data_IF_132445937939
#
_entry.id   IF_132445937939
#
_cell.length_a   1.000
_cell.length_b   1.000
_cell.length_c   1.000
_cell.angle_alpha   90.00
_cell.angle_beta   90.00
_cell.angle_gamma   90.00
#
_symmetry.space_group_name_H-M   'P 1'
#
loop_
_entity.id
_entity.type
_entity.pdbx_description
1 polymer ?
#
# COMPACT_ATOMS: atom_id res chain seq x y z
N UNK A 1 -15.83 10.99 -9.08
CA UNK A 1 -15.92 10.57 -7.76
C UNK A 1 -15.00 10.20 -6.85
N UNK A 2 -14.97 10.84 -5.80
CA UNK A 2 -13.28 9.97 -5.12
C UNK A 2 -13.66 8.49 -4.27
N UNK A 3 -12.61 8.00 -4.81
CA UNK A 3 -12.65 6.79 -4.00
C UNK A 3 -12.41 7.24 -2.55
N UNK A 4 -13.21 6.82 -1.23
CA UNK A 4 -12.96 7.27 0.01
C UNK A 4 -11.76 7.83 0.89
N UNK A 5 -11.53 8.59 1.05
CA UNK A 5 -10.26 9.62 1.23
C UNK A 5 -9.15 9.03 1.75
N UNK A 6 -9.45 7.99 2.65
CA UNK A 6 -8.00 6.79 2.71
C UNK A 6 -7.36 5.58 1.42
N UNK A 7 -8.04 5.90 0.50
CA UNK A 7 -7.37 4.77 -0.64
C UNK A 7 -6.89 5.95 -0.91
N UNK A 8 -7.35 7.15 -1.15
CA UNK A 8 -6.60 7.96 -1.94
C UNK A 8 -5.30 8.95 -1.41
N UNK A 9 -5.75 9.06 -0.31
CA UNK A 9 -3.93 9.26 0.99
C UNK A 9 -3.12 8.56 0.11
N UNK A 10 -3.42 6.95 0.83
CA UNK A 10 -2.62 5.87 0.58
C UNK A 10 -2.05 6.31 -0.86
N UNK A 11 -2.62 6.10 -2.26
CA UNK A 11 -2.30 6.04 -3.36
C UNK A 11 -1.21 7.57 -3.71
N UNK A 12 -1.90 8.84 -2.85
CA UNK A 12 -0.74 9.83 -3.01
C UNK A 12 0.49 9.74 -1.96
N UNK A 13 0.52 9.30 -0.96
CA UNK A 13 1.38 8.58 -0.24
C UNK A 13 2.66 7.78 -1.41
N UNK A 14 1.84 6.89 -2.26
CA UNK A 14 3.25 6.10 -2.32
C UNK A 14 3.25 6.21 -4.00
N UNK A 15 2.45 7.16 -4.64
CA UNK A 15 3.02 8.17 -5.60
C UNK A 15 4.17 9.11 -5.09
N UNK A 16 4.22 9.58 -4.50
CA UNK A 16 5.48 10.69 -3.56
C UNK A 16 6.70 10.03 -3.72
N UNK A 17 6.65 8.46 -3.28
CA UNK A 17 8.38 7.60 -3.37
C UNK A 17 8.53 7.06 -4.37
N UNK A 18 7.42 7.55 -5.59
CA UNK A 18 8.46 6.93 -7.30
C UNK A 18 9.78 7.49 -7.37
N UNK A 19 10.69 6.85 -7.51
CA UNK A 19 12.46 6.77 -7.82
C UNK A 19 12.67 6.52 -6.88
N UNK A 20 12.19 6.22 -5.51
CA UNK A 20 13.18 5.58 -4.28
C UNK A 20 13.97 4.15 -4.38
N UNK A 21 14.51 3.50 -3.86
CA UNK A 21 15.49 2.37 -4.30
C UNK A 21 14.56 1.03 -3.86
N UNK A 22 14.61 0.22 -4.80
CA UNK A 22 14.12 -1.23 -4.14
C UNK A 22 15.10 -1.73 -3.12
N UNK A 23 14.61 -2.06 -1.77
CA UNK A 23 15.74 -2.42 -0.76
C UNK A 23 14.92 -3.60 -0.57
N UNK A 24 15.22 -4.89 -0.43
CA UNK A 24 14.66 -6.31 0.68
C UNK A 24 14.83 -6.05 1.89
N UNK A 25 13.69 -5.86 2.91
CA UNK A 25 13.65 -5.68 4.10
C UNK A 25 13.23 -4.14 4.38
N UNK A 26 13.10 -3.21 2.76
CA UNK A 26 13.08 -1.73 3.11
C UNK A 26 12.13 -1.68 3.56
N UNK A 27 11.64 0.12 4.62
CA UNK A 27 10.95 0.31 4.83
C UNK A 27 10.64 2.13 5.44
N UNK A 28 11.82 2.68 4.13
CA UNK A 28 11.43 4.01 3.50
C UNK A 28 12.62 4.62 4.90
N UNK A 29 12.48 6.27 4.55
CA UNK A 29 11.93 6.83 3.87
C UNK A 29 12.78 7.09 1.97
N UNK A 30 13.87 6.75 2.10
CA UNK A 30 14.39 6.40 0.67
C UNK A 30 14.45 5.05 -0.03
N UNK A 31 14.32 3.71 0.82
CA UNK A 31 14.21 2.69 0.27
C UNK A 31 13.23 1.83 0.83
N UNK A 32 12.77 1.28 -0.03
CA UNK A 32 11.50 0.58 0.27
C UNK A 32 11.50 -0.94 -0.27
N UNK A 33 10.95 -1.98 0.60
CA UNK A 33 10.30 -3.25 -0.58
C UNK A 33 9.11 -3.13 -0.63
N UNK A 34 8.69 -4.16 -1.29
CA UNK A 34 6.74 -4.02 -1.84
C UNK A 34 6.23 -4.04 -0.63
N UNK A 35 6.45 -4.21 0.51
CA UNK A 35 5.45 -4.67 1.39
C UNK A 35 5.85 -3.74 2.52
N UNK A 36 6.69 -2.79 2.79
CA UNK A 36 7.20 -1.42 3.28
C UNK A 36 6.58 -0.92 2.76
N UNK A 37 6.48 -0.22 1.42
CA UNK A 37 5.92 0.57 0.68
C UNK A 37 4.30 0.79 0.71
N UNK A 38 3.47 0.16 0.96
CA UNK A 38 2.03 -0.31 1.26
C UNK A 38 2.25 -0.41 2.56
N UNK A 39 2.32 -0.39 3.31
CA UNK A 39 2.53 -0.62 4.85
C UNK A 39 2.78 1.22 5.38
N UNK A 40 3.54 1.98 4.69
CA UNK A 40 3.61 3.02 4.95
C UNK A 40 2.90 4.20 4.54
N UNK A 41 2.26 3.82 3.01
CA UNK A 41 1.32 4.68 1.88
C UNK A 41 -0.07 4.33 3.15
N UNK A 42 -0.60 2.85 3.35
CA UNK A 42 -2.30 3.04 4.16
C UNK A 42 -1.80 3.46 5.74
N UNK A 43 -0.51 3.44 6.45
CA UNK A 43 -0.26 4.39 7.60
C UNK A 43 -0.48 5.91 7.71
N UNK A 44 -0.04 6.39 6.47
CA UNK A 44 -0.39 7.63 6.51
C UNK A 44 -2.27 8.14 6.24
N UNK A 45 -2.48 6.77 6.03
CA UNK A 45 -4.84 7.23 5.65
C UNK A 45 -5.06 6.53 7.12
N UNK A 46 -4.30 6.36 8.15
CA UNK A 46 -4.65 5.95 9.23
C UNK A 46 -5.11 3.80 9.73
N UNK A 47 -4.59 3.63 8.94
CA UNK A 47 -4.59 2.22 8.62
C UNK A 47 -3.27 1.02 8.82
N UNK A 48 -3.28 0.36 10.00
CA UNK A 48 -2.13 -0.50 10.38
C UNK A 48 -2.16 -1.49 9.64
N UNK A 49 -1.16 -1.75 8.62
CA UNK A 49 -0.90 -3.23 7.68
C UNK A 49 -0.30 -3.97 8.19
N UNK A 50 -0.17 -5.31 8.20
CA UNK A 50 0.63 -6.38 8.51
C UNK A 50 2.09 -6.09 7.50
N UNK A 51 2.89 -6.05 8.65
CA UNK A 51 4.57 -6.18 7.56
C UNK A 51 4.93 -6.99 6.48
N UNK A 52 4.23 -8.12 6.20
CA UNK A 52 4.60 -9.09 5.26
C UNK A 52 3.72 -9.39 4.02
N UNK A 53 3.87 -8.99 2.96
CA UNK A 53 2.93 -9.21 1.81
C UNK A 53 2.32 -10.31 1.56
N UNK A 54 2.50 -11.26 2.56
CA UNK A 54 2.14 -12.45 2.43
C UNK A 54 0.28 -12.56 4.07
N UNK A 55 1.28 -11.81 4.70
CA UNK A 55 -0.03 -11.03 5.39
C UNK A 55 -0.68 -10.79 5.48
N UNK A 56 -0.41 -9.44 4.99
CA UNK A 56 -1.47 -8.28 3.98
C UNK A 56 -2.57 -8.78 2.52
N UNK A 57 -1.94 -10.24 2.36
CA UNK A 57 -3.04 -10.32 1.54
C UNK A 57 -4.34 -11.47 1.78
N UNK A 58 -4.01 -11.57 3.32
CA UNK A 58 -5.20 -12.17 3.77
C UNK A 58 -5.78 -10.91 4.79
N UNK A 59 -5.76 -10.32 4.88
CA UNK A 59 -5.91 -9.07 5.72
C UNK A 59 -6.94 -7.74 5.18
N UNK A 60 -8.10 -7.87 5.58
CA UNK A 60 -9.29 -7.16 5.93
C UNK A 60 -9.65 -7.71 4.57
N UNK A 61 -10.61 -6.88 3.78
CA UNK A 61 -11.58 -7.54 2.33
C UNK A 61 -11.45 -7.62 1.17
N UNK A 62 -11.64 -9.07 0.64
CA UNK A 62 -11.32 -9.74 -0.92
C UNK A 62 -11.89 -8.58 -1.59
N UNK A 63 -11.22 -8.41 -2.49
CA UNK A 63 -12.06 -7.39 -3.72
C UNK A 63 -11.44 -8.38 -4.84
N UNK A 64 -13.05 -8.71 -5.84
CA UNK A 64 -12.35 -9.45 -7.27
C UNK A 64 -12.19 -7.79 -8.30
N UNK A 65 -11.49 -8.74 -9.09
CA UNK A 65 -10.60 -7.79 -9.85
C UNK A 65 -11.38 -6.68 -10.72
N UNK A 66 -13.06 -6.75 -11.00
CA UNK A 66 -13.76 -6.24 -11.39
C UNK A 66 -14.34 -4.76 -11.10
N UNK A 67 -13.72 -5.29 -9.52
CA UNK A 67 -14.25 -3.83 -8.89
C UNK A 67 -13.18 -3.00 -7.95
N UNK A 68 -11.95 -3.35 -8.53
CA UNK A 68 -10.63 -2.51 -7.85
C UNK A 68 -11.28 -1.32 -8.21
N UNK A 69 -10.36 -0.31 -6.92
CA UNK A 69 -10.93 1.01 -6.61
C UNK A 69 -8.97 1.40 -6.45
N UNK A 70 -8.50 2.71 -6.51
CA UNK A 70 -7.66 3.28 -5.80
C UNK A 70 -7.29 2.60 -4.24
N UNK A 71 -6.58 2.75 -4.05
CA UNK A 71 -6.02 1.69 -2.65
C UNK A 71 -5.94 0.51 -2.31
N UNK A 72 -6.82 -0.72 -3.70
CA UNK A 72 -6.44 -1.54 -3.05
C UNK A 72 -5.59 -2.28 -3.33
N UNK A 73 -5.28 -3.08 -2.86
CA UNK A 73 -3.67 -4.18 -2.65
C UNK A 73 -3.92 -5.14 -4.00
N UNK A 74 -3.14 -5.55 -4.56
CA UNK A 74 -2.96 -6.44 -5.39
C UNK A 74 -1.58 -7.16 -5.25
N UNK A 75 -1.60 -8.46 -4.84
CA UNK A 75 -0.80 -9.58 -4.70
C UNK A 75 -0.58 -10.33 -6.07
N UNK A 76 0.14 -11.27 -5.87
CA UNK A 76 1.13 -12.08 -7.01
C UNK A 76 1.82 -13.34 -6.33
#
# INVERSE_FOLDING_TARGET
MPSSGKGAAAVAFALAQRGDRYVYGGNGPNAWDCSGLTVAAWKQAGVNLPRTSKAQSTFGTSVSRANLQPGDLVFY
#
